data_IF_668322199859
#
_entry.id   IF_668322199859
#
_cell.length_a   1.000
_cell.length_b   1.000
_cell.length_c   1.000
_cell.angle_alpha   90.00
_cell.angle_beta   90.00
_cell.angle_gamma   90.00
#
_symmetry.space_group_name_H-M   'P 1'
#
loop_
_entity.id
_entity.type
_entity.pdbx_description
1 polymer ?
#
# COMPACT_ATOMS: atom_id res chain seq x y z
N UNK A 1 16.20 -28.93 0.44
CA UNK A 1 15.83 -28.11 -0.58
C UNK A 1 14.89 -28.44 -1.06
N UNK A 2 13.44 -27.45 -1.09
CA UNK A 2 12.49 -27.30 -1.49
C UNK A 2 12.35 -27.91 -3.12
N UNK A 3 11.20 -29.08 -3.60
CA UNK A 3 11.30 -29.50 -4.37
C UNK A 3 10.83 -28.55 -5.30
N UNK A 4 12.06 -28.12 -6.41
CA UNK A 4 12.08 -27.28 -7.18
C UNK A 4 10.41 -27.77 -8.23
N UNK A 5 10.12 -28.95 -8.30
CA UNK A 5 8.81 -29.20 -8.97
C UNK A 5 7.65 -28.90 -8.22
N UNK A 6 7.78 -28.93 -6.86
CA UNK A 6 6.45 -28.33 -6.01
C UNK A 6 6.69 -26.62 -6.25
N UNK A 7 7.66 -25.81 -6.12
CA UNK A 7 7.49 -24.77 -6.12
C UNK A 7 6.88 -24.21 -7.83
N UNK A 8 7.04 -25.09 -8.78
CA UNK A 8 6.01 -24.82 -9.89
C UNK A 8 5.11 -24.83 -9.95
N UNK A 9 4.82 -25.94 -9.35
CA UNK A 9 3.31 -26.28 -9.20
C UNK A 9 2.29 -24.95 -8.84
N UNK A 10 2.89 -24.42 -7.31
CA UNK A 10 2.31 -22.91 -6.40
C UNK A 10 2.58 -22.43 -7.70
N UNK A 11 3.46 -21.94 -8.61
CA UNK A 11 3.94 -20.58 -9.46
C UNK A 11 2.33 -20.83 -10.64
N UNK A 12 2.33 -22.05 -11.05
CA UNK A 12 1.06 -22.19 -11.81
C UNK A 12 -0.30 -21.62 -11.47
N UNK A 13 -0.31 -22.09 -10.24
CA UNK A 13 -1.64 -21.58 -9.32
C UNK A 13 -1.34 -19.71 -9.31
N UNK A 14 -0.38 -19.58 -8.45
CA UNK A 14 -0.51 -18.00 -8.49
C UNK A 14 -0.31 -17.36 -10.20
N UNK A 15 0.41 -17.68 -10.89
CA UNK A 15 -0.03 -17.30 -12.41
C UNK A 15 -1.23 -16.81 -12.86
N UNK A 16 -1.87 -17.92 -12.94
CA UNK A 16 -3.47 -17.97 -12.91
C UNK A 16 -4.20 -16.85 -12.43
N UNK A 17 -4.26 -16.90 -11.20
CA UNK A 17 -4.83 -15.75 -9.93
C UNK A 17 -4.16 -14.48 -10.44
N UNK A 18 -3.18 -14.12 -10.25
CA UNK A 18 -2.45 -12.87 -10.80
C UNK A 18 -2.96 -12.24 -12.53
N UNK A 19 -3.01 -13.36 -13.18
CA UNK A 19 -3.71 -12.86 -14.47
C UNK A 19 -5.73 -12.73 -14.31
N UNK A 20 -5.66 -13.57 -14.10
CA UNK A 20 -7.03 -12.77 -13.68
C UNK A 20 -7.69 -11.65 -12.90
N UNK A 21 -6.96 -11.31 -12.03
CA UNK A 21 -6.54 -10.29 -11.12
C UNK A 21 -5.94 -9.04 -11.73
N UNK A 22 -5.14 -9.28 -12.38
CA UNK A 22 -4.94 -8.40 -13.43
C UNK A 22 -5.53 -7.88 -14.71
N UNK A 23 -6.13 -8.84 -15.23
CA UNK A 23 -7.20 -8.62 -16.12
C UNK A 23 -8.86 -7.70 -15.57
N UNK A 24 -9.23 -8.33 -14.73
CA UNK A 24 -10.51 -7.37 -13.58
C UNK A 24 -9.89 -6.20 -13.91
N UNK A 25 -8.75 -5.69 -13.28
CA UNK A 25 -8.27 -4.29 -12.96
C UNK A 25 -7.86 -3.64 -13.94
N UNK A 26 -7.58 -4.27 -14.86
CA UNK A 26 -7.59 -3.33 -16.47
C UNK A 26 -8.49 -3.10 -16.89
N UNK A 27 -9.46 -4.28 -17.06
CA UNK A 27 -10.60 -3.93 -17.54
C UNK A 27 -11.47 -2.71 -16.84
N UNK A 28 -11.33 -2.36 -15.26
CA UNK A 28 -12.53 -1.61 -14.33
C UNK A 28 -11.13 0.13 -14.74
N UNK A 29 -10.00 -0.42 -15.02
CA UNK A 29 -9.39 0.72 -15.42
C UNK A 29 -9.72 1.31 -16.97
N UNK A 30 -10.34 0.58 -17.97
CA UNK A 30 -11.06 1.59 -18.93
C UNK A 30 -12.19 2.27 -18.35
N UNK A 31 -12.92 2.09 -17.49
CA UNK A 31 -13.79 3.49 -17.17
C UNK A 31 -13.29 4.46 -16.77
N UNK A 32 -11.86 4.69 -16.43
CA UNK A 32 -10.96 5.82 -16.24
C UNK A 32 -10.28 6.52 -17.19
N UNK A 33 -11.05 7.83 -17.53
CA UNK A 33 -10.73 8.92 -18.59
C UNK A 33 -8.56 8.90 -18.46
N UNK A 34 -8.08 8.83 -19.61
CA UNK A 34 -6.76 8.49 -19.57
C UNK A 34 -6.12 10.17 -19.86
N UNK A 35 -6.69 11.32 -20.00
CA UNK A 35 -6.29 12.37 -20.39
C UNK A 35 -7.47 13.44 -20.13
N UNK A 36 -8.27 13.28 -19.19
CA UNK A 36 -8.95 14.23 -18.74
C UNK A 36 -8.37 14.78 -17.85
N UNK A 37 -7.58 16.36 -17.99
CA UNK A 37 -7.01 17.10 -16.90
C UNK A 37 -7.83 18.03 -16.01
N UNK A 38 -9.15 17.52 -15.85
CA UNK A 38 -10.28 18.61 -15.26
C UNK A 38 -10.41 17.10 -13.87
N UNK A 39 -9.65 16.75 -13.19
CA UNK A 39 -9.93 16.29 -11.48
C UNK A 39 -9.29 17.23 -10.68
N UNK A 40 -9.07 18.83 -10.92
CA UNK A 40 -9.15 19.90 -9.90
C UNK A 40 -10.12 19.79 -8.72
N UNK A 41 -11.31 18.68 -8.85
CA UNK A 41 -12.84 19.00 -8.20
C UNK A 41 -13.12 17.25 -7.71
N UNK A 42 -12.01 16.68 -7.07
CA UNK A 42 -12.79 15.71 -7.02
C UNK A 42 -12.67 15.23 -5.40
N UNK A 43 -13.66 14.80 -4.89
CA UNK A 43 -13.92 14.82 -3.40
C UNK A 43 -12.98 13.87 -2.91
N UNK A 44 -13.12 14.60 -1.56
CA UNK A 44 -11.77 13.94 -1.15
C UNK A 44 -12.06 12.19 -0.57
N UNK A 45 -13.48 11.53 -1.31
CA UNK A 45 -14.04 10.24 -1.11
C UNK A 45 -13.11 9.44 -1.98
N UNK A 46 -13.18 10.25 -3.44
CA UNK A 46 -13.23 9.22 -4.57
C UNK A 46 -11.41 9.01 -4.67
N UNK A 47 -10.34 8.84 -4.03
CA UNK A 47 -8.49 8.89 -4.06
C UNK A 47 -8.31 7.41 -4.54
N UNK A 48 -9.98 6.50 -5.04
CA UNK A 48 -9.28 5.63 -5.83
C UNK A 48 -9.47 5.93 -7.55
N UNK A 49 -9.99 7.14 -7.79
CA UNK A 49 -9.35 7.37 -9.18
C UNK A 49 -8.29 8.26 -9.33
N UNK A 50 -7.52 7.62 -9.84
CA UNK A 50 -6.02 7.60 -9.33
C UNK A 50 -6.24 8.29 -11.58
N UNK A 51 -4.82 8.60 -11.53
CA UNK A 51 -5.00 9.20 -13.23
C UNK A 51 -4.23 7.59 -14.08
N UNK A 52 -5.44 7.14 -14.84
CA UNK A 52 -5.62 5.75 -15.09
C UNK A 52 -4.54 4.99 -15.94
N UNK A 53 -3.40 5.88 -16.63
CA UNK A 53 -1.87 5.56 -16.58
C UNK A 53 -1.32 4.47 -15.91
N UNK A 54 -1.60 5.20 -14.34
CA UNK A 54 -0.76 4.31 -13.04
C UNK A 54 -1.49 2.85 -12.77
N UNK A 55 -2.67 2.74 -13.09
CA UNK A 55 -3.48 1.14 -12.77
C UNK A 55 -2.65 0.15 -14.34
N UNK A 56 -2.89 1.23 -14.83
CA UNK A 56 -2.36 0.57 -16.40
C UNK A 56 -0.91 0.20 -16.42
N UNK A 57 0.25 0.45 -16.37
CA UNK A 57 1.39 0.36 -15.84
C UNK A 57 1.34 -0.92 -15.02
N UNK A 58 1.31 -0.48 -13.97
CA UNK A 58 1.36 -1.80 -12.66
C UNK A 58 0.69 -3.33 -12.99
N UNK A 59 -0.52 -3.02 -13.76
CA UNK A 59 -1.30 -4.08 -13.73
C UNK A 59 -0.97 -4.52 -15.29
N UNK A 60 -0.68 -3.71 -16.27
CA UNK A 60 -0.20 -4.55 -17.72
C UNK A 60 1.22 -5.32 -17.22
N UNK A 61 2.24 -4.77 -16.55
CA UNK A 61 3.53 -5.00 -16.41
C UNK A 61 3.20 -6.38 -15.57
N UNK A 62 3.13 -6.22 -14.62
CA UNK A 62 2.38 -7.73 -13.60
C UNK A 62 1.89 -8.81 -14.41
N UNK A 63 0.91 -8.42 -15.68
CA UNK A 63 0.33 -9.28 -16.48
C UNK A 63 1.35 -10.07 -17.23
N UNK A 64 2.54 -9.24 -17.92
CA UNK A 64 3.31 -10.00 -18.13
C UNK A 64 4.11 -10.51 -17.53
N UNK A 65 4.47 -10.37 -16.49
CA UNK A 65 5.49 -10.99 -15.23
C UNK A 65 4.13 -12.41 -15.27
N UNK A 66 3.63 -12.22 -14.80
CA UNK A 66 2.37 -13.57 -14.73
C UNK A 66 2.05 -14.41 -15.65
N UNK A 67 2.60 -13.83 -17.24
CA UNK A 67 2.17 -14.50 -18.49
C UNK A 67 3.53 -15.50 -18.31
N UNK A 68 4.72 -14.72 -18.03
CA UNK A 68 5.95 -15.25 -17.80
C UNK A 68 6.32 -16.39 -17.07
N UNK A 69 5.44 -16.06 -16.08
CA UNK A 69 5.46 -17.10 -14.81
C UNK A 69 4.66 -18.63 -15.09
N UNK A 70 3.48 -17.97 -15.75
CA UNK A 70 2.60 -19.10 -16.53
C UNK A 70 3.35 -20.08 -17.45
N UNK A 71 4.54 -19.93 -18.16
CA UNK A 71 5.06 -19.81 -19.18
C UNK A 71 5.92 -20.89 -19.01
N UNK A 72 6.79 -20.13 -17.63
CA UNK A 72 8.21 -21.15 -17.57
C UNK A 72 7.36 -22.16 -16.63
N UNK A 73 6.34 -22.12 -15.78
CA UNK A 73 6.29 -23.33 -15.25
C UNK A 73 5.39 -24.02 -16.08
N UNK A 74 4.49 -23.94 -16.87
CA UNK A 74 4.24 -25.31 -17.59
C UNK A 74 5.51 -25.82 -18.46
N UNK A 75 5.90 -24.90 -18.93
CA UNK A 75 7.75 -25.70 -19.34
C UNK A 75 8.33 -26.57 -19.11
N UNK A 76 8.11 -26.48 -17.61
CA UNK A 76 9.00 -27.06 -15.96
C UNK A 76 8.03 -28.47 -15.53
N UNK A 77 6.57 -28.40 -16.31
CA UNK A 77 5.74 -29.57 -15.94
C UNK A 77 5.13 -29.17 -14.90
N UNK A 78 5.35 -28.31 -13.98
CA UNK A 78 4.18 -27.72 -13.30
C UNK A 78 2.82 -28.01 -13.21
N UNK A 79 2.31 -27.80 -14.35
CA UNK A 79 1.23 -27.85 -14.80
C UNK A 79 0.76 -29.45 -14.43
N UNK A 80 1.25 -30.67 -14.86
CA UNK A 80 1.24 -31.77 -14.87
C UNK A 80 0.74 -32.34 -13.32
N UNK A 81 1.78 -31.86 -12.27
CA UNK A 81 1.77 -31.61 -11.08
C UNK A 81 1.10 -31.11 -10.06
N UNK A 82 0.57 -29.99 -11.03
CA UNK A 82 -0.46 -28.99 -10.45
C UNK A 82 -1.80 -29.50 -10.13
N UNK A 83 -2.21 -29.91 -11.45
CA UNK A 83 -3.52 -30.79 -12.00
C UNK A 83 -4.04 -32.33 -11.20
N UNK A 84 -3.03 -33.12 -10.91
CA UNK A 84 -2.48 -34.03 -10.11
C UNK A 84 -2.27 -34.02 -8.74
N UNK A 85 -1.89 -33.46 -8.74
CA UNK A 85 -1.53 -33.14 -7.22
C UNK A 85 -2.41 -31.63 -6.41
N UNK A 86 -3.78 -31.84 -6.28
CA UNK A 86 -4.63 -30.99 -5.25
C UNK A 86 -4.19 -30.93 -4.14
N UNK A 87 -2.99 -30.50 -3.50
CA UNK A 87 -2.19 -30.08 -2.28
C UNK A 87 -1.45 -28.90 -2.42
N UNK A 88 -2.51 -28.07 -2.17
CA UNK A 88 -1.96 -26.56 -1.69
C UNK A 88 -2.02 -27.05 0.24
N UNK A 89 -0.77 -27.40 0.39
CA UNK A 89 -0.74 -27.66 1.82
C UNK A 89 -0.54 -26.26 2.90
N UNK A 90 -1.36 -26.51 3.48
CA UNK A 90 -1.75 -25.34 4.28
C UNK A 90 -1.22 -25.16 5.44
N UNK A 91 0.43 -24.68 5.31
CA UNK A 91 0.98 -24.16 6.76
C UNK A 91 0.59 -23.40 7.53
N UNK A 92 0.48 -23.84 8.91
CA UNK A 92 -0.03 -22.67 10.12
C UNK A 92 0.74 -21.21 10.15
N UNK A 93 1.80 -21.24 9.62
CA UNK A 93 2.62 -20.09 9.58
C UNK A 93 2.69 -19.23 8.91
N UNK A 94 2.78 -19.87 7.50
CA UNK A 94 1.99 -19.48 6.15
C UNK A 94 0.39 -18.60 6.09
N UNK A 95 -0.36 -19.56 6.76
CA UNK A 95 -2.12 -18.99 6.83
C UNK A 95 -1.33 -17.68 8.13
N UNK A 96 -0.93 -17.53 8.83
CA UNK A 96 -0.91 -16.73 10.27
C UNK A 96 -0.08 -15.20 9.36
N UNK A 97 0.90 -15.73 8.75
CA UNK A 97 1.37 -14.77 7.30
C UNK A 97 0.35 -13.99 6.67
N UNK A 98 -0.09 -14.81 6.32
CA UNK A 98 -0.98 -14.51 5.23
C UNK A 98 -2.39 -13.65 5.47
N UNK A 99 -3.09 -14.08 6.91
CA UNK A 99 -4.02 -13.10 7.71
C UNK A 99 -3.40 -11.78 8.70
N UNK A 100 -2.36 -11.94 8.46
CA UNK A 100 -1.67 -10.94 8.87
C UNK A 100 -1.55 -9.50 7.65
N UNK A 101 -1.12 -10.05 7.12
CA UNK A 101 -1.08 -9.20 5.60
C UNK A 101 -2.56 -8.63 5.09
N UNK A 102 -3.43 -9.64 5.05
CA UNK A 102 -4.88 -9.24 4.84
C UNK A 102 -5.09 -8.58 5.58
N UNK A 103 -5.09 -8.65 7.06
CA UNK A 103 -5.47 -7.29 7.99
C UNK A 103 -4.97 -6.71 7.84
N UNK A 104 -3.39 -5.89 7.94
CA UNK A 104 -2.69 -4.84 7.45
C UNK A 104 -3.25 -4.16 5.66
N UNK A 105 -3.57 -4.94 4.89
CA UNK A 105 -4.17 -4.37 3.61
C UNK A 105 -5.75 -3.85 3.58
N UNK A 106 -6.74 -4.86 4.97
CA UNK A 106 -7.89 -4.35 4.75
C UNK A 106 -7.69 -3.12 5.86
N UNK A 107 -7.09 -2.72 6.62
CA UNK A 107 -7.66 -1.30 7.26
C UNK A 107 -6.37 -0.61 7.05
N UNK A 108 -5.39 -0.47 6.15
CA UNK A 108 -5.13 0.34 5.19
C UNK A 108 -5.61 1.09 4.03
N UNK A 109 -6.75 -0.27 3.25
CA UNK A 109 -7.26 0.77 1.97
C UNK A 109 -8.85 1.01 2.72
N UNK A 110 -9.45 0.27 3.19
CA UNK A 110 -10.74 0.99 3.45
C UNK A 110 -10.54 1.76 4.67
N UNK A 111 -10.34 1.64 5.78
CA UNK A 111 -9.20 2.20 6.97
C UNK A 111 -8.84 3.44 6.93
N UNK A 112 -7.54 3.70 6.77
CA UNK A 112 -6.83 4.42 6.75
C UNK A 112 -6.50 5.91 5.75
N UNK A 113 -6.38 5.15 4.47
CA UNK A 113 -5.86 5.69 3.29
C UNK A 113 -7.55 7.08 3.06
N UNK A 114 -8.69 6.41 3.09
CA UNK A 114 -9.22 7.17 3.22
C UNK A 114 -9.61 8.52 3.90
N UNK A 115 -9.24 8.02 5.08
CA UNK A 115 -9.43 9.08 6.46
C UNK A 115 -8.01 9.67 7.06
N UNK A 116 -7.14 9.11 7.21
CA UNK A 116 -5.29 9.53 7.31
C UNK A 116 -4.99 10.00 6.57
N UNK A 117 -4.28 11.31 6.91
CA UNK A 117 -2.77 11.90 5.94
C UNK A 117 -2.09 10.39 5.38
N UNK A 118 -1.98 10.71 3.92
CA UNK A 118 -1.31 9.72 3.48
C UNK A 118 0.03 9.30 3.70
N UNK A 119 0.80 10.29 4.00
CA UNK A 119 2.19 10.36 4.56
C UNK A 119 1.81 9.27 5.72
N UNK A 120 1.24 9.46 6.52
CA UNK A 120 1.51 9.61 8.51
C UNK A 120 0.87 7.94 8.10
N UNK A 121 -0.32 7.35 7.46
CA UNK A 121 -0.67 5.82 7.19
C UNK A 121 0.20 4.88 6.55
N UNK A 122 1.11 5.59 5.11
CA UNK A 122 1.76 5.06 4.60
C UNK A 122 3.22 4.52 5.02
N UNK A 123 3.41 5.88 6.03
CA UNK A 123 4.74 5.16 6.97
C UNK A 123 4.56 3.95 8.13
N UNK A 124 3.46 3.95 8.39
CA UNK A 124 2.69 2.96 9.39
C UNK A 124 2.93 1.59 8.42
N UNK A 125 2.38 1.91 7.36
CA UNK A 125 2.38 0.61 6.62
C UNK A 125 3.87 -0.34 6.01
N UNK A 126 4.89 0.98 5.58
CA UNK A 126 6.38 0.58 5.62
C UNK A 126 6.94 0.13 6.98
N UNK A 127 6.76 0.89 7.62
CA UNK A 127 7.25 0.35 9.01
C UNK A 127 6.87 -1.07 9.05
N UNK A 128 5.42 -1.35 9.11
CA UNK A 128 4.55 -2.51 9.68
C UNK A 128 5.50 -3.18 8.75
N UNK A 129 5.04 -3.53 7.47
CA UNK A 129 6.02 -4.37 6.46
C UNK A 129 6.92 -4.79 6.62
N UNK A 130 8.05 -3.77 6.85
CA UNK A 130 9.57 -3.79 7.10
C UNK A 130 9.90 -4.71 8.58
N UNK A 131 9.38 -4.09 9.35
CA UNK A 131 9.81 -4.50 10.70
C UNK A 131 9.11 -6.20 11.12
N UNK A 132 7.43 -6.32 10.34
CA UNK A 132 6.82 -7.25 10.72
C UNK A 132 7.07 -8.56 9.77
N UNK A 133 7.79 -8.35 8.50
CA UNK A 133 8.15 -9.53 7.34
C UNK A 133 9.02 -9.42 7.28
N UNK A 134 10.13 -9.00 7.71
CA UNK A 134 11.06 -8.78 6.98
C UNK A 134 12.29 -9.83 7.07
N UNK A 135 12.26 -10.66 8.62
CA UNK A 135 13.58 -11.65 8.61
C UNK A 135 11.92 -13.04 9.30
N UNK A 136 11.00 -12.56 9.34
CA UNK A 136 9.63 -13.82 9.04
C UNK A 136 9.56 -14.06 10.42
N UNK A 137 9.97 -13.51 11.66
CA UNK A 137 9.32 -13.83 12.58
C UNK A 137 8.18 -13.73 12.93
N UNK A 138 6.74 -15.00 13.49
CA UNK A 138 5.12 -14.59 13.40
C UNK A 138 4.95 -13.82 14.32
N UNK A 139 5.69 -13.60 15.83
CA UNK A 139 5.55 -12.30 16.68
C UNK A 139 5.26 -11.00 16.23
N UNK A 140 6.63 -10.78 15.89
CA UNK A 140 6.71 -9.26 14.73
C UNK A 140 5.58 -9.06 13.88
N UNK A 141 5.11 -10.10 13.11
CA UNK A 141 4.41 -10.14 12.23
C UNK A 141 2.57 -9.67 12.77
N UNK A 142 2.71 -10.49 13.80
CA UNK A 142 1.18 -10.29 14.49
C UNK A 142 0.95 -9.19 15.19
N UNK A 143 2.39 -8.35 15.76
CA UNK A 143 2.11 -7.28 16.57
C UNK A 143 1.98 -6.16 15.73
N UNK A 144 2.43 -5.86 14.20
CA UNK A 144 2.87 -5.14 13.35
C UNK A 144 1.26 -4.86 12.75
N UNK A 145 0.45 -6.15 12.13
CA UNK A 145 -0.81 -6.52 12.27
C UNK A 145 -2.19 -5.91 13.30
N UNK A 146 -1.16 -5.92 14.69
CA UNK A 146 -2.26 -5.36 15.63
C UNK A 146 -2.52 -4.33 15.63
N UNK A 147 -1.34 -3.78 15.51
CA UNK A 147 -0.94 -1.63 15.60
C UNK A 147 -1.55 -1.24 14.34
N UNK A 148 -1.85 -1.42 13.49
CA UNK A 148 -2.09 -1.35 11.92
C UNK A 148 -3.11 -1.64 11.90
N UNK A 149 -3.83 -2.65 12.61
CA UNK A 149 -5.36 -2.86 13.59
C UNK A 149 -5.81 -1.96 14.04
N UNK A 150 -5.25 -1.66 15.00
CA UNK A 150 -5.60 -0.64 16.10
C UNK A 150 -5.97 0.84 15.43
N UNK A 151 -5.01 1.04 14.41
CA UNK A 151 -5.04 2.30 13.83
C UNK A 151 -6.41 2.62 12.95
N UNK A 152 -6.96 1.71 12.70
CA UNK A 152 -7.67 1.51 11.43
C UNK A 152 -9.34 0.82 11.74
N UNK A 153 -9.07 0.20 13.48
CA UNK A 153 -10.65 0.19 13.78
C UNK A 153 -11.05 1.89 14.86
N UNK A 154 -9.94 2.17 15.32
CA UNK A 154 -9.98 3.55 15.82
C UNK A 154 -10.92 4.76 14.69
N UNK A 155 -10.14 5.05 13.67
CA UNK A 155 -10.76 5.69 12.39
C UNK A 155 -12.29 4.86 12.18
N UNK A 156 -12.26 3.50 12.04
CA UNK A 156 -13.64 2.81 11.90
C UNK A 156 -14.52 3.50 13.20
N UNK A 157 -14.40 3.30 14.44
CA UNK A 157 -15.19 3.29 15.50
C UNK A 157 -15.75 4.96 15.29
N UNK A 158 -14.59 5.59 15.76
CA UNK A 158 -14.91 6.81 15.98
C UNK A 158 -15.76 8.08 14.54
N UNK A 159 -15.02 7.47 13.59
CA UNK A 159 -15.10 8.69 12.42
C UNK A 159 -16.00 7.42 11.20
N UNK A 160 -16.81 6.73 11.16
CA UNK A 160 -17.28 6.38 10.56
C UNK A 160 -18.13 6.45 9.37
N UNK A 161 -19.15 7.35 9.33
CA UNK A 161 -20.06 8.13 8.49
C UNK A 161 -18.90 8.72 7.66
N UNK A 162 -19.22 8.39 5.65
CA UNK A 162 -18.46 9.11 5.02
C UNK A 162 -18.42 10.78 4.98
N UNK A 163 -19.20 11.30 5.29
CA UNK A 163 -19.74 12.87 5.71
C UNK A 163 -18.60 13.70 6.72
N UNK A 164 -17.86 12.62 7.51
CA UNK A 164 -16.81 12.58 8.14
C UNK A 164 -15.23 12.89 7.75
N UNK A 165 -15.08 12.07 6.62
CA UNK A 165 -13.63 11.80 6.13
C UNK A 165 -12.89 12.88 5.80
N UNK A 166 -13.39 14.30 5.42
CA UNK A 166 -12.87 15.19 4.85
C UNK A 166 -12.69 16.22 5.89
N UNK A 167 -12.95 16.03 7.05
CA UNK A 167 -12.47 17.22 8.41
C UNK A 167 -11.28 16.25 9.19
N UNK A 168 -10.67 17.77 9.75
CA UNK A 168 -9.42 17.41 10.46
C UNK A 168 -9.78 16.72 11.41
N UNK A 169 -9.57 15.21 12.04
CA UNK A 169 -9.96 14.11 12.89
C UNK A 169 -8.96 14.10 13.73
N UNK A 170 -8.88 13.42 14.93
CA UNK A 170 -8.05 12.92 15.73
C UNK A 170 -7.40 11.73 15.45
N UNK A 171 -7.91 11.16 14.23
CA UNK A 171 -7.31 10.15 13.39
C UNK A 171 -5.85 9.98 13.17
N UNK A 172 -5.41 11.07 12.74
CA UNK A 172 -4.02 11.50 11.94
C UNK A 172 -3.58 11.41 13.70
N UNK A 173 -3.38 12.31 14.44
CA UNK A 173 -2.77 11.83 16.00
C UNK A 173 -2.48 10.57 16.22
N UNK A 174 -3.81 9.87 16.07
CA UNK A 174 -3.66 8.19 16.71
C UNK A 174 -2.71 7.65 16.04
N UNK A 175 -2.43 7.74 14.82
CA UNK A 175 -2.20 6.82 14.01
C UNK A 175 -0.63 7.13 13.79
N UNK A 176 -0.76 8.75 14.04
CA UNK A 176 0.69 9.16 13.86
C UNK A 176 1.50 8.60 14.99
N UNK A 177 0.92 8.52 16.33
CA UNK A 177 1.30 8.33 17.86
C UNK A 177 1.52 6.86 18.14
N UNK A 178 0.30 5.64 16.98
CA UNK A 178 1.05 4.37 17.34
C UNK A 178 2.07 4.05 15.86
N UNK A 179 2.38 4.96 15.05
CA UNK A 179 3.27 4.84 14.11
C UNK A 179 4.74 5.28 14.81
N UNK A 180 5.05 6.18 15.77
CA UNK A 180 6.00 6.93 16.29
C UNK A 180 6.43 5.61 17.44
N UNK A 181 5.08 5.53 17.86
CA UNK A 181 5.67 4.35 19.03
C UNK A 181 6.61 2.78 18.66
N UNK A 182 5.78 2.48 17.67
CA UNK A 182 5.95 1.48 16.55
C UNK A 182 7.56 1.65 16.61
N UNK A 183 7.62 2.66 16.22
CA UNK A 183 9.05 2.81 14.88
C UNK A 183 10.42 3.12 16.50
N UNK A 184 9.97 3.84 17.55
CA UNK A 184 10.68 4.13 18.69
C UNK A 184 10.42 2.46 18.96
N UNK A 185 9.81 1.74 19.56
CA UNK A 185 10.01 0.33 19.94
C UNK A 185 10.81 -0.48 18.69
N UNK A 186 10.62 -0.32 17.78
CA UNK A 186 11.30 -1.23 16.39
C UNK A 186 13.29 -0.78 16.62
N UNK A 187 13.41 0.42 16.80
CA UNK A 187 14.85 1.21 16.74
C UNK A 187 15.61 0.59 18.39
N UNK A 188 14.53 0.80 19.39
CA UNK A 188 14.87 0.25 20.54
C UNK A 188 15.47 -0.90 20.44
N UNK A 189 14.99 -2.31 20.32
CA UNK A 189 14.91 -3.41 20.53
C UNK A 189 15.69 -4.40 18.98
N UNK A 190 15.54 -3.65 18.01
CA UNK A 190 15.97 -4.37 17.20
C UNK A 190 16.82 -3.22 15.97
N UNK A 191 17.43 -2.06 16.98
CA UNK A 191 18.78 -0.94 16.01
C UNK A 191 20.01 -1.70 15.01
N UNK A 192 20.10 -2.96 15.51
CA UNK A 192 21.42 -3.77 15.14
C UNK A 192 21.05 -4.12 13.66
N UNK A 193 19.81 -4.56 13.51
CA UNK A 193 19.07 -4.82 11.89
C UNK A 193 19.20 -3.57 11.03
N UNK A 194 20.60 -4.10 10.11
CA UNK A 194 19.70 -2.57 8.89
C UNK A 194 18.58 -2.64 8.85
N UNK A 195 17.57 -3.32 8.36
CA UNK A 195 16.41 -3.33 7.69
C UNK A 195 15.50 -2.66 8.77
N UNK A 196 15.86 -2.09 9.84
CA UNK A 196 14.71 -1.81 10.70
C UNK A 196 15.39 -0.23 11.18
N UNK A 197 16.65 -0.24 11.02
CA UNK A 197 17.15 1.47 11.06
C UNK A 197 17.16 2.29 9.95
N UNK A 198 17.04 1.45 8.82
CA UNK A 198 16.62 2.37 7.31
C UNK A 198 15.04 2.51 7.11
N UNK A 199 14.03 1.42 8.39
CA UNK A 199 12.54 1.75 8.21
C UNK A 199 11.76 3.26 8.28
N UNK A 200 12.24 3.72 9.21
CA UNK A 200 11.89 5.29 9.51
C UNK A 200 11.92 6.16 8.43
N UNK A 201 13.27 6.28 7.72
CA UNK A 201 13.32 6.90 6.40
C UNK A 201 12.95 6.47 5.42
N UNK A 202 12.81 5.26 5.31
CA UNK A 202 11.98 5.10 4.07
C UNK A 202 10.14 5.04 4.05
N UNK A 203 10.36 4.90 5.20
CA UNK A 203 8.81 5.43 5.62
C UNK A 203 8.24 6.93 5.58
N UNK A 204 8.62 7.55 5.60
CA UNK A 204 8.54 9.46 5.12
C UNK A 204 9.43 9.44 3.98
N UNK A 205 10.46 8.95 3.23
CA UNK A 205 11.05 9.55 2.01
C UNK A 205 10.12 8.79 0.86
N UNK A 206 9.48 7.61 0.66
CA UNK A 206 9.02 7.06 0.25
C UNK A 206 7.54 7.87 -0.23
N UNK A 207 6.60 7.89 0.69
CA UNK A 207 4.99 8.10 0.55
C UNK A 207 5.27 10.14 0.39
N UNK A 208 6.21 10.51 0.56
CA UNK A 208 6.41 12.13 1.01
C UNK A 208 6.72 12.44 -1.02
N UNK A 209 7.45 11.81 -1.27
CA UNK A 209 8.40 11.64 -3.09
C UNK A 209 6.59 11.22 -3.72
N UNK A 210 5.84 10.08 -3.73
CA UNK A 210 5.08 10.05 -4.17
C UNK A 210 3.60 10.57 -3.96
N UNK A 211 3.71 11.93 -2.80
CA UNK A 211 2.70 12.78 -2.72
C UNK A 211 2.70 13.75 -3.26
N UNK A 212 4.54 14.64 -3.76
CA UNK A 212 4.51 15.09 -4.19
C UNK A 212 4.65 14.94 -5.69
N UNK A 213 4.76 13.95 -5.89
CA UNK A 213 5.01 13.67 -7.44
C UNK A 213 3.30 13.77 -8.29
N UNK A 214 2.61 13.22 -7.50
CA UNK A 214 0.98 13.09 -7.57
C UNK A 214 0.46 14.55 -7.41
N UNK A 215 0.72 15.30 -6.39
CA UNK A 215 -0.16 16.66 -5.65
C UNK A 215 0.54 17.71 -7.05
N UNK A 216 1.70 17.49 -7.24
CA UNK A 216 2.53 18.92 -7.82
C UNK A 216 3.05 18.28 -9.17
N UNK A 217 3.38 17.33 -9.35
CA UNK A 217 3.95 16.69 -10.64
C UNK A 217 2.67 16.72 -11.53
N UNK A 218 1.61 15.60 -11.47
CA UNK A 218 0.73 15.14 -11.69
C UNK A 218 -0.62 15.82 -11.81
N UNK A 219 -0.88 16.74 -10.76
CA UNK A 219 -1.94 17.26 -10.17
C UNK A 219 -2.70 16.49 -9.92
N UNK A 220 -3.01 15.02 -9.80
CA UNK A 220 -3.74 14.37 -9.24
C UNK A 220 -4.35 14.56 -7.97
N UNK A 221 -5.29 13.99 -7.62
CA UNK A 221 -5.76 13.62 -6.06
C UNK A 221 -5.15 12.96 -5.39
N UNK A 222 -4.63 13.41 -4.08
CA UNK A 222 -4.40 12.92 -2.97
C UNK A 222 -5.09 12.55 -2.43
N UNK A 223 -5.04 11.24 -1.25
CA UNK A 223 -5.91 10.82 -0.52
C UNK A 223 -5.61 11.72 0.83
N UNK A 224 -6.68 12.01 1.78
CA UNK A 224 -7.26 12.91 2.69
C UNK A 224 -6.58 14.56 2.56
N UNK A 225 -6.50 15.22 1.62
CA UNK A 225 -5.83 16.38 1.61
C UNK A 225 -6.08 17.09 2.82
N UNK A 226 -6.55 17.19 3.79
CA UNK A 226 -6.86 18.06 4.94
C UNK A 226 -5.83 17.23 6.30
N UNK A 227 -5.23 15.93 5.87
CA UNK A 227 -4.51 15.34 6.36
C UNK A 227 -3.13 16.41 7.35
N UNK A 228 -2.78 15.94 8.70
CA UNK A 228 -1.73 16.86 9.28
C UNK A 228 -0.70 17.52 8.57
N UNK A 229 0.22 16.67 7.32
CA UNK A 229 1.50 16.91 7.03
C UNK A 229 1.24 17.22 5.88
N UNK A 230 0.27 17.15 4.47
CA UNK A 230 0.26 17.45 3.90
C UNK A 230 -0.86 18.66 3.60
N UNK A 231 -1.47 19.15 4.32
CA UNK A 231 -1.95 20.58 4.50
C UNK A 231 -1.23 21.52 4.56
N UNK A 232 0.04 20.98 5.32
CA UNK A 232 1.29 22.19 5.19
C UNK A 232 2.27 22.23 4.23
N UNK A 233 2.18 21.05 3.74
CA UNK A 233 3.16 20.93 2.23
C UNK A 233 2.16 21.76 1.50
N UNK A 234 1.38 21.58 0.99
CA UNK A 234 0.12 22.56 -0.25
C UNK A 234 0.77 24.18 0.40
N UNK A 235 0.35 24.32 1.72
CA UNK A 235 0.19 25.42 2.52
C UNK A 235 1.77 26.29 1.95
N UNK A 236 2.68 25.25 2.36
CA UNK A 236 3.95 26.11 1.56
C UNK A 236 4.17 26.29 0.33
N UNK A 237 3.67 25.33 -0.93
CA UNK A 237 3.51 25.60 -2.09
C UNK A 237 2.93 26.42 -2.38
N UNK A 238 1.72 27.28 -1.88
CA UNK A 238 0.97 28.07 -2.47
C UNK A 238 1.14 28.95 -2.03
N UNK A 239 2.03 29.10 -0.62
CA UNK A 239 1.92 30.21 -0.33
C UNK A 239 2.86 31.14 -0.22
N UNK A 240 4.56 30.03 -0.14
CA UNK A 240 5.69 30.39 0.27
C UNK A 240 6.20 30.04 -1.57
N UNK A 241 6.44 28.82 -1.66
CA UNK A 241 7.33 28.56 -2.86
C UNK A 241 6.79 29.56 -4.52
N UNK A 242 5.39 28.92 -4.46
CA UNK A 242 4.85 29.10 -5.73
C UNK A 242 5.24 31.33 -6.14
N UNK A 243 5.02 31.57 -4.89
CA UNK A 243 4.62 33.06 -5.46
C UNK A 243 6.49 33.69 -5.95
N UNK A 244 7.20 33.55 -5.07
CA UNK A 244 8.81 33.24 -5.77
C UNK A 244 9.04 32.99 -6.73
N UNK A 245 8.47 32.10 -7.63
CA UNK A 245 8.76 31.89 -9.24
C UNK A 245 7.36 32.00 -9.89
N UNK A 246 6.32 32.83 -9.29
CA UNK A 246 5.19 33.32 -9.75
C UNK A 246 5.64 34.75 -10.16
N UNK A 247 6.57 35.50 -9.52
CA UNK A 247 6.66 36.70 -10.09
C UNK A 247 8.01 36.87 -10.81
N UNK A 248 7.36 36.69 -12.00
CA UNK A 248 7.89 37.00 -13.62
C UNK A 248 7.16 37.69 -14.46
N UNK A 249 6.12 38.60 -14.05
CA UNK A 249 5.41 39.15 -15.39
C UNK A 249 5.85 40.56 -14.85
#
# INVERSE_FOLDING_TARGET
MEDKTALRARDFWTSLVLIAACVFFLWCTTDIPLFDTQTGGVTSGDWYNSAAVVPYGIFGLMLLCALGLLTISIKDGGAERALRGAGVGWERAELIRMGCIAIILFFYIFALVPRVDFVICSALLITSMIYGFHDGHPERTKRAAAIVAAAGLYAFVMNFPQSEWAKPHDDDWVTLALWLGLTIYTLINHRDEYAVRIAPVMAILVPLILVLAMAFGFRQNVPNRSGLLFSQIEYHYYVTLKPLWAKKK
#
